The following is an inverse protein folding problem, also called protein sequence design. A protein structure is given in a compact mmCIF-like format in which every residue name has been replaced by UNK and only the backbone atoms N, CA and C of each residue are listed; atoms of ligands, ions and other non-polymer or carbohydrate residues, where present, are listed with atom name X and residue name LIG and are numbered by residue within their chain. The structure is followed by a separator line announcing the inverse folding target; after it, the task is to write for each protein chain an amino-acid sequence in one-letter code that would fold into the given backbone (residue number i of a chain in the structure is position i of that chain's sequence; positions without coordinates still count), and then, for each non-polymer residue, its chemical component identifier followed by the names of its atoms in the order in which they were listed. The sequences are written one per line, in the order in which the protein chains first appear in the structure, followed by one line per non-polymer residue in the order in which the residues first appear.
data_IF_834451260740
#
_entry.id   IF_834451260740
#
_cell.length_a   1.000
_cell.length_b   1.000
_cell.length_c   1.000
_cell.angle_alpha   90.00
_cell.angle_beta   90.00
_cell.angle_gamma   90.00
#
_symmetry.space_group_name_H-M   'P 1'
#
loop_
_entity.id
_entity.type
_entity.pdbx_description
1 polymer ?
#
# COMPACT_ATOMS: atom_id res chain seq x y z
N UNK A 1 16.97 9.75 31.94
CA UNK A 1 17.90 10.78 31.59
C UNK A 1 18.46 11.78 32.95
N UNK A 2 19.92 11.52 33.70
CA UNK A 2 19.85 12.60 35.06
C UNK A 2 21.42 13.59 34.08
N UNK A 3 20.87 15.08 34.38
CA UNK A 3 21.72 15.79 33.83
C UNK A 3 22.58 16.47 35.10
N UNK A 4 23.99 15.63 35.09
CA UNK A 4 25.05 16.30 35.70
C UNK A 4 25.16 17.96 36.72
N UNK A 5 25.01 19.10 35.28
CA UNK A 5 25.00 19.97 35.49
C UNK A 5 23.49 20.88 36.21
N UNK A 6 23.92 21.72 36.53
CA UNK A 6 22.97 22.81 37.30
C UNK A 6 22.24 22.44 38.43
N UNK A 7 21.48 23.15 39.19
CA UNK A 7 19.79 22.57 40.03
C UNK A 7 19.15 21.49 39.45
N UNK A 8 19.61 20.74 38.76
CA UNK A 8 18.25 19.58 38.43
C UNK A 8 17.28 19.97 37.12
N UNK A 9 17.50 21.59 37.21
CA UNK A 9 16.21 22.28 35.94
C UNK A 9 16.77 21.62 34.95
N UNK A 10 15.51 21.36 34.10
CA UNK A 10 15.56 21.09 32.28
C UNK A 10 15.01 22.45 31.82
N UNK A 11 16.22 23.13 31.21
CA UNK A 11 15.39 24.14 30.43
C UNK A 11 14.41 24.14 29.28
N UNK A 12 13.70 24.91 30.14
CA UNK A 12 12.14 25.17 29.37
C UNK A 12 12.11 24.97 27.43
N UNK A 13 13.47 25.32 26.92
CA UNK A 13 13.57 25.19 25.29
C UNK A 13 14.02 24.21 25.11
N UNK A 14 14.27 22.67 25.81
CA UNK A 14 15.20 21.68 25.75
C UNK A 14 13.89 20.41 25.49
N UNK A 15 13.14 20.94 24.37
CA UNK A 15 12.04 20.50 23.94
C UNK A 15 12.06 19.93 22.26
N UNK A 16 11.59 19.06 21.44
CA UNK A 16 11.56 18.91 20.23
C UNK A 16 10.11 18.43 19.95
N UNK A 17 9.92 18.59 18.60
CA UNK A 17 8.63 18.55 17.98
C UNK A 17 7.94 16.96 18.08
N UNK A 18 7.09 16.43 18.27
CA UNK A 18 6.66 15.39 18.81
C UNK A 18 5.63 15.09 17.60
N UNK A 19 5.10 13.59 17.12
CA UNK A 19 4.23 13.75 15.78
C UNK A 19 3.31 12.35 16.56
N UNK A 20 2.13 12.48 16.37
CA UNK A 20 1.22 11.67 16.95
C UNK A 20 1.26 10.37 15.99
N UNK A 21 1.99 8.92 16.66
CA UNK A 21 2.15 7.96 15.92
C UNK A 21 1.08 6.62 16.13
N UNK A 22 0.60 5.52 15.55
CA UNK A 22 -0.12 4.48 16.20
C UNK A 22 0.64 3.21 15.24
N UNK A 23 0.84 2.49 16.05
CA UNK A 23 1.03 0.91 15.40
C UNK A 23 -0.18 -0.19 15.39
N UNK A 24 -0.43 -0.36 14.17
CA UNK A 24 -1.81 -0.84 12.71
C UNK A 24 -1.60 -1.50 11.98
N UNK A 25 -2.17 -2.77 12.01
CA UNK A 25 -2.29 -3.76 10.44
C UNK A 25 -0.82 -3.70 10.02
N UNK A 26 0.30 -4.19 11.01
CA UNK A 26 1.49 -4.40 11.21
C UNK A 26 2.32 -3.13 10.39
N UNK A 27 2.14 -1.69 10.55
CA UNK A 27 2.41 -0.70 10.34
C UNK A 27 2.47 0.39 11.34
N UNK A 28 3.15 1.31 11.12
CA UNK A 28 3.76 2.31 11.83
C UNK A 28 3.15 3.64 10.45
N UNK A 29 2.11 4.43 11.39
CA UNK A 29 1.24 5.45 10.96
C UNK A 29 1.91 6.91 11.43
N UNK A 30 2.03 8.02 10.97
CA UNK A 30 2.30 8.97 11.37
C UNK A 30 1.65 10.04 11.25
N UNK A 31 0.91 11.23 11.59
CA UNK A 31 0.29 12.28 11.67
C UNK A 31 1.16 13.41 11.65
N UNK A 32 1.50 13.86 10.46
CA UNK A 32 2.70 15.28 10.17
C UNK A 32 1.91 16.68 10.90
N UNK A 33 0.17 16.19 10.36
CA UNK A 33 -0.76 17.89 10.76
C UNK A 33 -0.71 18.07 12.20
N UNK A 34 -1.97 18.88 12.67
CA UNK A 34 -2.17 19.37 13.74
C UNK A 34 -2.49 18.25 14.60
N UNK A 35 -1.78 17.46 16.03
CA UNK A 35 -2.14 16.46 16.82
C UNK A 35 -3.68 16.30 17.10
N UNK A 36 -4.28 17.76 17.27
CA UNK A 36 -5.37 17.88 17.64
C UNK A 36 -6.48 16.74 16.65
N UNK A 37 -6.53 17.19 15.37
CA UNK A 37 -6.92 16.71 14.29
C UNK A 37 -6.42 15.22 13.87
N UNK A 38 -5.45 14.50 14.76
CA UNK A 38 -5.29 13.03 14.53
C UNK A 38 -6.20 12.20 15.02
N UNK A 39 -7.10 11.54 14.14
CA UNK A 39 -7.91 10.86 14.39
C UNK A 39 -7.91 9.40 14.11
N UNK A 40 -7.81 8.25 14.77
CA UNK A 40 -7.08 7.19 14.89
C UNK A 40 -8.13 6.17 13.62
N UNK A 41 -9.32 6.91 13.78
CA UNK A 41 -10.67 5.86 13.15
C UNK A 41 -10.63 6.33 11.34
N UNK A 42 -9.70 7.44 10.55
CA UNK A 42 -9.21 7.66 9.70
C UNK A 42 -8.31 6.68 8.79
N UNK A 43 -7.74 5.99 9.74
CA UNK A 43 -6.38 5.10 9.21
C UNK A 43 -7.32 4.52 8.14
N UNK A 44 -6.87 3.86 7.06
CA UNK A 44 -7.22 2.75 6.15
C UNK A 44 -7.37 1.50 6.73
N UNK A 45 -8.32 0.82 6.68
CA UNK A 45 -8.25 -0.78 7.02
C UNK A 45 -7.48 -1.12 6.09
N UNK A 46 -6.25 -2.03 6.88
CA UNK A 46 -5.66 -2.74 6.11
C UNK A 46 -5.55 -4.51 7.37
N UNK A 47 -6.66 -4.19 7.97
CA UNK A 47 -6.66 -5.71 8.79
C UNK A 47 -6.53 -6.67 7.99
N UNK A 48 -6.48 -7.24 7.01
CA UNK A 48 -5.74 -8.22 6.43
C UNK A 48 -4.38 -8.73 5.99
N UNK A 49 -3.88 -7.44 6.76
CA UNK A 49 -2.22 -7.87 6.60
C UNK A 49 -2.06 -8.64 8.23
N UNK A 50 -2.94 -8.33 8.81
CA UNK A 50 -2.74 -9.29 10.38
C UNK A 50 -3.07 -10.20 10.32
N UNK A 51 -4.32 -10.34 9.22
CA UNK A 51 -4.72 -12.25 9.79
C UNK A 51 -4.17 -13.21 9.19
N UNK A 52 -4.21 -14.19 10.13
CA UNK A 52 -3.18 -15.34 10.50
C UNK A 52 -4.05 -16.20 9.13
N UNK A 53 -5.25 -15.88 8.77
CA UNK A 53 -5.45 -16.91 7.57
C UNK A 53 -4.04 -16.47 5.98
N UNK A 54 -3.47 -15.71 6.24
CA UNK A 54 -2.34 -15.32 5.34
C UNK A 54 -1.17 -14.72 5.77
N UNK A 55 -0.33 -15.65 4.70
CA UNK A 55 0.94 -15.11 5.28
C UNK A 55 1.51 -13.60 4.51
N UNK A 56 2.08 -12.72 5.71
CA UNK A 56 1.90 -11.52 5.22
C UNK A 56 3.95 -11.36 4.51
N UNK A 57 4.08 -10.67 3.82
CA UNK A 57 5.71 -10.22 3.44
C UNK A 57 5.58 -8.64 3.45
N UNK A 58 6.53 -8.48 4.33
CA UNK A 58 6.86 -6.67 4.45
C UNK A 58 8.46 -6.24 3.12
N UNK A 59 8.13 -5.39 2.92
CA UNK A 59 9.23 -4.41 2.47
C UNK A 59 9.06 -3.26 2.07
N UNK A 60 10.72 -2.63 1.70
CA UNK A 60 10.49 -0.89 1.53
C UNK A 60 11.41 -0.97 0.45
N UNK A 61 10.43 -0.54 -0.68
CA UNK A 61 11.44 -0.04 -2.27
C UNK A 61 11.52 1.60 -1.41
N UNK A 62 12.53 2.20 -1.88
CA UNK A 62 13.19 3.69 -2.16
C UNK A 62 12.71 3.94 -3.97
N UNK A 63 11.61 4.68 -4.16
CA UNK A 63 11.59 5.47 -5.43
C UNK A 63 11.98 6.66 -5.90
N UNK A 64 12.96 7.21 -6.51
CA UNK A 64 13.16 8.82 -6.58
C UNK A 64 12.52 9.27 -7.42
N UNK A 65 11.44 9.19 -6.87
CA UNK A 65 9.92 9.91 -7.62
C UNK A 65 9.14 10.76 -6.92
N UNK A 66 8.26 11.44 -7.38
CA UNK A 66 6.97 12.18 -6.40
C UNK A 66 6.13 10.80 -6.40
N UNK A 67 5.57 11.26 -5.42
CA UNK A 67 4.47 9.60 -4.53
C UNK A 67 3.02 10.27 -5.86
N UNK A 68 2.79 11.16 -6.17
CA UNK A 68 1.77 11.42 -6.82
C UNK A 68 2.38 10.22 -7.89
N UNK A 69 3.40 9.96 -9.19
CA UNK A 69 3.51 9.30 -10.13
C UNK A 69 3.68 8.06 -9.45
N UNK A 70 3.71 7.13 -8.46
CA UNK A 70 3.68 5.98 -8.11
C UNK A 70 2.04 6.00 -7.53
N UNK A 71 1.42 6.92 -7.38
CA UNK A 71 -0.15 6.33 -7.62
C UNK A 71 -0.88 6.87 -8.78
N UNK A 72 -0.46 7.27 -9.25
CA UNK A 72 -1.31 7.34 -11.34
C UNK A 72 -0.52 5.94 -11.68
N UNK A 73 0.98 5.36 -11.34
CA UNK A 73 0.98 4.21 -12.12
C UNK A 73 0.50 2.92 -11.07
N UNK A 74 0.00 2.65 -10.04
CA UNK A 74 -0.62 1.89 -9.69
C UNK A 74 -2.31 1.87 -9.87
N UNK A 75 -2.64 3.10 -9.90
CA UNK A 75 -4.26 3.17 -10.35
C UNK A 75 -4.37 3.48 -11.93
N UNK A 76 -3.32 3.43 -12.84
CA UNK A 76 -3.49 2.66 -14.04
C UNK A 76 -2.93 1.38 -14.37
N UNK A 77 -3.56 0.37 -15.23
CA UNK A 77 -3.45 -0.75 -15.52
C UNK A 77 -2.90 -0.64 -17.26
N UNK A 78 -3.11 0.18 -17.94
CA UNK A 78 -3.29 0.06 -18.72
C UNK A 78 -1.67 0.08 -19.18
N UNK A 79 -0.57 -0.22 -18.36
CA UNK A 79 0.98 -0.06 -18.52
C UNK A 79 1.26 -1.35 -18.60
N UNK A 80 0.55 -2.13 -17.49
CA UNK A 80 0.91 -3.73 -17.62
C UNK A 80 1.55 -4.62 -18.64
N UNK A 81 0.89 -3.99 -19.79
CA UNK A 81 1.16 -4.76 -21.02
C UNK A 81 2.36 -4.51 -21.93
N UNK A 82 3.03 -3.60 -21.43
CA UNK A 82 4.17 -2.41 -22.19
C UNK A 82 5.43 -3.02 -21.10
N UNK A 83 5.22 -2.25 -19.92
CA UNK A 83 6.27 -2.31 -18.66
C UNK A 83 6.13 -3.48 -17.64
N UNK A 84 5.40 -4.49 -18.17
CA UNK A 84 5.61 -5.30 -17.40
C UNK A 84 5.64 -6.95 -18.37
N UNK A 85 5.83 -6.86 -19.80
CA UNK A 85 5.80 -7.77 -20.66
C UNK A 85 6.70 -8.85 -20.36
N UNK A 86 5.62 -10.27 -20.80
CA UNK A 86 6.23 -11.08 -20.64
C UNK A 86 6.65 -11.80 -18.87
N UNK A 87 5.61 -10.77 -17.65
CA UNK A 87 6.09 -11.32 -16.56
C UNK A 87 4.58 -10.93 -15.87
N UNK A 88 3.82 -10.10 -15.83
CA UNK A 88 2.91 -9.57 -15.00
C UNK A 88 1.76 -9.46 -16.39
N UNK A 89 1.38 -9.50 -17.72
CA UNK A 89 0.50 -8.86 -18.32
C UNK A 89 -0.53 -10.52 -18.84
N UNK A 90 -1.72 -10.51 -19.70
CA UNK A 90 -2.33 -11.60 -19.86
C UNK A 90 -3.40 -10.54 -20.57
N UNK A 91 -3.59 -11.96 -21.56
CA UNK A 91 -4.79 -11.24 -22.88
C UNK A 91 -6.27 -11.05 -22.43
N UNK A 92 -6.08 -11.53 -21.04
CA UNK A 92 -7.62 -11.27 -20.22
C UNK A 92 -7.31 -10.05 -19.31
N UNK A 93 -6.51 -9.45 -19.08
CA UNK A 93 -5.98 -8.18 -19.05
C UNK A 93 -7.04 -6.89 -19.71
N UNK A 94 -6.56 -6.92 -21.02
CA UNK A 94 -6.69 -6.10 -22.17
C UNK A 94 -7.99 -5.62 -21.94
N UNK A 95 -8.64 -6.73 -22.00
CA UNK A 95 -10.13 -6.94 -22.37
C UNK A 95 -11.34 -6.88 -21.26
N UNK A 96 -10.60 -6.47 -19.64
CA UNK A 96 -11.29 -6.97 -18.80
C UNK A 96 -12.37 -5.50 -18.43
N UNK A 97 -13.19 -5.75 -18.33
CA UNK A 97 -13.98 -4.93 -17.87
C UNK A 97 -13.83 -3.91 -16.75
N UNK A 98 -13.49 -2.37 -16.85
CA UNK A 98 -13.55 -1.86 -15.76
C UNK A 98 -14.53 -1.11 -15.45
N UNK A 99 -14.50 -1.05 -14.06
CA UNK A 99 -15.62 -0.56 -13.38
C UNK A 99 -14.82 1.02 -12.24
N UNK A 100 -15.53 1.72 -12.16
CA UNK A 100 -14.97 2.80 -11.15
C UNK A 100 -16.18 3.07 -10.07
N UNK A 101 -15.70 3.14 -8.70
CA UNK A 101 -16.55 3.47 -7.77
C UNK A 101 -16.24 4.42 -7.40
N UNK A 102 -16.43 5.78 -6.47
CA UNK A 102 -16.32 6.41 -5.85
C UNK A 102 -17.05 6.76 -4.70
N UNK A 103 -16.51 6.75 -3.28
CA UNK A 103 -17.36 6.59 -2.10
C UNK A 103 -16.66 7.48 -1.16
N UNK A 104 -17.88 8.54 -1.24
CA UNK A 104 -16.61 9.81 -0.74
C UNK A 104 -15.21 10.33 -0.76
N UNK A 105 -14.34 9.96 -0.14
CA UNK A 105 -12.93 10.28 -0.57
C UNK A 105 -12.16 9.18 -1.02
N UNK A 106 -12.62 7.51 -1.24
CA UNK A 106 -12.15 6.83 -1.42
C UNK A 106 -12.58 6.40 -2.90
N UNK A 107 -11.56 5.90 -3.40
CA UNK A 107 -11.99 5.47 -5.02
C UNK A 107 -11.58 4.08 -5.64
N UNK A 108 -12.24 3.50 -6.25
CA UNK A 108 -11.92 2.15 -6.52
C UNK A 108 -12.07 2.18 -8.31
N UNK A 109 -10.84 1.58 -8.80
CA UNK A 109 -10.38 1.16 -9.57
C UNK A 109 -10.65 -0.11 -10.33
N UNK A 110 -11.63 -0.93 -9.94
CA UNK A 110 -11.91 -2.09 -10.20
C UNK A 110 -11.86 -2.85 -11.99
N UNK A 111 -11.15 -4.10 -12.21
CA UNK A 111 -10.65 -4.46 -13.34
C UNK A 111 -11.44 -6.04 -13.42
N UNK A 112 -12.33 -6.43 -13.53
CA UNK A 112 -12.62 -7.89 -14.09
C UNK A 112 -12.41 -8.49 -14.98
N UNK A 113 -11.77 -9.94 -15.26
CA UNK A 113 -11.04 -10.13 -16.12
C UNK A 113 -10.80 -11.90 -15.97
N UNK A 114 -11.66 -12.21 -16.61
CA UNK A 114 -12.95 -13.65 -16.09
C UNK A 114 -11.90 -14.63 -17.57
N UNK A 115 -11.36 -15.79 -16.69
CA UNK A 115 -10.49 -17.04 -17.80
C UNK A 115 -9.09 -16.30 -18.37
N UNK A 116 -8.26 -15.65 -17.70
CA UNK A 116 -7.21 -15.50 -18.79
C UNK A 116 -6.16 -16.22 -17.97
N UNK A 117 -5.07 -16.81 -18.45
CA UNK A 117 -3.65 -17.48 -18.19
C UNK A 117 -3.48 -16.38 -17.27
N UNK A 118 -3.27 -17.04 -16.20
CA UNK A 118 -2.21 -16.83 -15.47
C UNK A 118 -0.78 -16.43 -15.74
N UNK A 119 -0.57 -14.79 -15.59
CA UNK A 119 0.30 -14.14 -15.46
C UNK A 119 1.97 -15.13 -14.98
N UNK A 120 3.39 -15.00 -16.11
CA UNK A 120 4.40 -15.94 -15.56
C UNK A 120 4.95 -15.94 -14.62
N UNK A 121 4.54 -15.04 -13.61
CA UNK A 121 5.07 -14.29 -12.09
C UNK A 121 4.49 -15.27 -11.33
N UNK A 122 2.89 -15.03 -11.48
CA UNK A 122 2.18 -16.01 -10.75
C UNK A 122 2.33 -17.34 -10.46
N UNK A 123 2.23 -17.74 -11.87
CA UNK A 123 2.03 -19.22 -12.42
C UNK A 123 3.13 -20.00 -11.68
N UNK A 124 4.75 -19.15 -12.25
CA UNK A 124 6.03 -19.69 -11.19
C UNK A 124 5.95 -19.73 -9.87
N UNK A 125 5.27 -18.99 -8.94
CA UNK A 125 5.36 -18.53 -7.53
C UNK A 125 4.27 -20.06 -6.96
N UNK A 126 3.20 -20.04 -7.82
CA UNK A 126 1.97 -21.01 -7.71
C UNK A 126 2.31 -22.26 -8.17
N UNK A 127 3.49 -22.94 -8.14
CA UNK A 127 3.59 -24.46 -8.39
C UNK A 127 3.65 -24.23 -10.21
N UNK A 128 3.42 -23.95 -10.99
CA UNK A 128 3.18 -23.66 -12.03
C UNK A 128 1.95 -24.59 -12.75
N UNK A 129 0.63 -23.92 -12.16
CA UNK A 129 -0.70 -24.17 -11.89
C UNK A 129 -0.97 -24.26 -13.33
N UNK A 130 -0.54 -23.46 -14.46
CA UNK A 130 -0.86 -23.41 -16.08
C UNK A 130 -2.04 -23.50 -16.29
N UNK A 131 -3.28 -23.68 -15.55
CA UNK A 131 -5.00 -22.79 -15.89
C UNK A 131 -5.30 -21.96 -16.30
N UNK A 132 -6.35 -21.31 -17.06
CA UNK A 132 -6.99 -19.85 -16.65
C UNK A 132 -7.70 -19.64 -15.41
N UNK A 133 -7.53 -18.61 -15.33
CA UNK A 133 -7.77 -18.22 -13.54
C UNK A 133 -8.85 -16.32 -13.74
N UNK A 134 -9.82 -16.65 -13.10
CA UNK A 134 -10.22 -14.99 -12.95
C UNK A 134 -9.20 -14.22 -12.42
N UNK A 135 -8.95 -12.90 -12.77
CA UNK A 135 -8.16 -11.99 -12.34
C UNK A 135 -8.87 -10.82 -11.90
N UNK A 136 -9.04 -10.16 -10.47
CA UNK A 136 -9.36 -9.24 -10.05
C UNK A 136 -8.62 -8.27 -9.70
N UNK A 137 -8.46 -7.21 -10.20
CA UNK A 137 -7.44 -5.84 -9.22
C UNK A 137 -8.82 -5.01 -9.25
#
# INVERSE_FOLDING_TARGET
MHNPHGNGKIPNRARTHAFTLIETHEMLWIWMGDPQMADPSEIPDFSCQSDDRFPTVCGVIEMHANYELISDNLMDLTHVEFTHAGLLGSEAIKHGKQEIVQNGTTVYSNRWCPNGLTPPAWDAMFNNYGKPVDHCY
#
